data_IF_146369186880
#
_entry.id   IF_146369186880
#
_cell.length_a   1.000
_cell.length_b   1.000
_cell.length_c   1.000
_cell.angle_alpha   90.00
_cell.angle_beta   90.00
_cell.angle_gamma   90.00
#
_symmetry.space_group_name_H-M   'P 1'
#
loop_
_entity.id
_entity.type
_entity.pdbx_description
1 polymer ?
#
# COMPACT_ATOMS: atom_id res chain seq x y z
N UNK A 1 -5.64 -7.20 8.36
CA UNK A 1 -5.02 -5.98 8.45
C UNK A 1 -5.43 -4.84 7.40
N UNK A 2 -5.69 -5.10 6.58
CA UNK A 2 -5.50 -3.90 5.00
C UNK A 2 -7.34 -4.02 5.11
N UNK A 3 -8.02 -5.16 4.84
CA UNK A 3 -9.22 -5.00 4.75
C UNK A 3 -10.18 -4.48 5.99
N UNK A 4 -9.47 -4.77 7.16
CA UNK A 4 -10.26 -3.24 8.57
C UNK A 4 -9.73 -2.01 8.37
N UNK A 5 -8.41 -1.55 8.13
CA UNK A 5 -7.91 -0.03 7.33
C UNK A 5 -8.61 0.40 6.84
N UNK A 6 -8.90 -0.34 5.40
CA UNK A 6 -9.83 0.36 4.22
C UNK A 6 -11.51 0.40 4.82
N UNK A 7 -11.68 -0.53 5.65
CA UNK A 7 -12.94 -0.03 6.30
C UNK A 7 -13.09 0.68 7.35
N UNK A 8 -12.49 1.17 7.58
CA UNK A 8 -11.84 2.43 8.63
C UNK A 8 -11.81 3.96 7.38
N UNK A 9 -11.36 3.55 6.45
CA UNK A 9 -10.74 4.74 5.75
C UNK A 9 -12.02 4.88 5.24
N UNK A 10 -12.63 4.29 4.30
CA UNK A 10 -14.02 4.34 3.52
C UNK A 10 -15.14 4.83 4.83
N UNK A 11 -15.29 5.09 5.81
CA UNK A 11 -16.14 5.75 6.66
C UNK A 11 -15.44 7.37 6.89
N UNK A 12 -13.75 7.65 6.86
CA UNK A 12 -13.70 8.73 6.74
C UNK A 12 -13.98 9.85 5.05
N UNK A 13 -13.87 8.36 4.07
CA UNK A 13 -13.55 9.10 2.57
C UNK A 13 -14.82 9.60 1.95
N UNK A 14 -15.68 8.38 2.41
CA UNK A 14 -16.88 8.47 1.92
C UNK A 14 -18.73 8.47 3.05
N UNK A 15 -17.98 7.88 3.74
CA UNK A 15 -18.81 7.75 5.13
C UNK A 15 -19.10 8.91 5.83
N UNK A 16 -20.16 8.46 6.93
CA UNK A 16 -20.42 9.82 8.31
C UNK A 16 -19.21 10.11 9.03
N UNK A 17 -18.13 9.58 8.95
CA UNK A 17 -16.98 10.10 9.90
C UNK A 17 -17.30 10.07 11.49
N UNK A 18 -17.82 8.55 11.42
CA UNK A 18 -18.18 8.30 12.98
C UNK A 18 -16.67 7.42 13.67
N UNK A 19 -16.53 8.62 15.06
CA UNK A 19 -15.57 8.10 15.70
C UNK A 19 -15.85 7.10 17.02
N UNK A 20 -15.62 6.50 17.61
CA UNK A 20 -15.69 5.87 19.20
C UNK A 20 -14.61 5.85 19.26
N UNK A 21 -14.16 6.38 20.85
CA UNK A 21 -13.45 5.71 21.75
C UNK A 21 -11.93 6.77 21.15
N UNK A 22 -12.33 7.39 19.87
CA UNK A 22 -10.90 8.12 19.74
C UNK A 22 -10.14 6.76 18.32
N UNK A 23 -10.94 5.98 17.92
CA UNK A 23 -10.73 5.18 16.66
C UNK A 23 -11.99 5.47 16.06
N UNK A 24 -11.61 5.57 14.60
CA UNK A 24 -12.66 5.52 13.56
C UNK A 24 -13.44 4.02 13.40
N UNK A 25 -14.50 4.09 13.40
CA UNK A 25 -15.69 2.67 13.69
C UNK A 25 -15.07 2.37 12.03
N UNK A 26 -15.37 1.14 11.53
CA UNK A 26 -14.89 0.52 10.28
C UNK A 26 -16.69 0.62 9.97
N UNK A 27 -16.72 0.73 8.61
CA UNK A 27 -18.03 0.31 7.76
C UNK A 27 -18.30 -0.94 7.45
N UNK A 28 -19.67 -1.30 7.09
CA UNK A 28 -19.63 -2.42 6.17
C UNK A 28 -19.34 -2.14 4.81
N UNK A 29 -18.31 -2.80 4.20
CA UNK A 29 -18.06 -3.14 2.64
C UNK A 29 -18.86 -3.86 1.74
N UNK A 30 -18.84 -3.47 0.37
CA UNK A 30 -19.66 -4.56 -0.29
C UNK A 30 -18.49 -5.57 -1.10
N UNK A 31 -17.39 -4.91 -1.58
CA UNK A 31 -16.26 -5.51 -1.67
C UNK A 31 -15.84 -6.53 -0.71
N UNK A 32 -15.51 -7.59 -1.42
CA UNK A 32 -14.75 -8.76 -0.85
C UNK A 32 -13.33 -8.39 -0.35
N UNK A 33 -12.98 -9.21 0.20
CA UNK A 33 -11.32 -9.33 0.77
C UNK A 33 -10.62 -9.63 -0.57
N UNK A 34 -11.18 -10.33 -1.19
CA UNK A 34 -10.02 -11.13 -2.63
C UNK A 34 -10.42 -10.09 -3.75
N UNK A 35 -11.28 -9.75 -3.56
CA UNK A 35 -11.32 -8.27 -4.69
C UNK A 35 -10.84 -6.80 -4.24
N UNK A 36 -10.01 -6.81 -3.26
CA UNK A 36 -9.05 -6.02 -2.55
C UNK A 36 -8.04 -6.35 -2.49
N UNK A 37 -7.99 -7.69 -2.72
CA UNK A 37 -6.34 -8.18 -2.97
C UNK A 37 -5.95 -7.56 -3.91
N UNK A 38 -6.73 -7.56 -5.31
CA UNK A 38 -6.68 -7.38 -6.27
C UNK A 38 -5.35 -5.89 -6.61
N UNK A 39 -6.36 -5.61 -5.83
CA UNK A 39 -6.03 -3.64 -6.16
C UNK A 39 -5.14 -3.05 -5.17
N UNK A 40 -4.52 -3.69 -4.41
CA UNK A 40 -3.28 -3.38 -3.63
C UNK A 40 -2.28 -4.32 -4.02
N UNK A 41 -0.82 -3.80 -3.46
CA UNK A 41 0.55 -4.00 -4.08
C UNK A 41 0.69 -4.61 -2.74
N UNK A 42 0.30 -5.63 -2.11
CA UNK A 42 1.07 -6.04 -0.77
C UNK A 42 1.70 -8.02 -1.16
N UNK A 43 2.55 -7.91 -1.24
CA UNK A 43 3.56 -9.13 -1.72
C UNK A 43 4.80 -8.88 -1.20
N UNK A 44 5.62 -9.96 -1.62
CA UNK A 44 7.14 -10.53 -0.91
C UNK A 44 7.98 -9.52 -2.59
N UNK A 45 9.47 -8.96 -2.01
CA UNK A 45 9.99 -7.70 -2.64
C UNK A 45 10.30 -8.83 -4.57
N UNK A 46 10.55 -9.63 -4.32
CA UNK A 46 10.38 -9.94 -5.66
C UNK A 46 9.14 -10.19 -6.82
N UNK A 47 8.12 -10.25 -6.40
CA UNK A 47 6.71 -9.65 -6.71
C UNK A 47 6.69 -8.79 -6.73
N UNK A 48 7.04 -7.63 -5.52
CA UNK A 48 6.85 -6.51 -5.93
C UNK A 48 7.50 -5.36 -7.03
N UNK A 49 9.06 -6.21 -7.37
CA UNK A 49 9.82 -6.07 -8.41
C UNK A 49 9.08 -5.81 -9.98
N UNK A 50 8.73 -6.85 -10.24
CA UNK A 50 7.60 -7.46 -11.52
C UNK A 50 6.12 -6.56 -11.58
N UNK A 51 5.85 -6.14 -10.41
CA UNK A 51 4.53 -5.41 -10.65
C UNK A 51 4.84 -4.20 -10.87
N UNK A 52 6.11 -3.51 -10.21
CA UNK A 52 6.66 -2.16 -10.66
C UNK A 52 6.81 -1.88 -12.07
N UNK A 53 7.89 -3.22 -12.11
CA UNK A 53 7.98 -3.36 -13.97
C UNK A 53 6.52 -2.84 -14.64
N UNK A 54 5.97 -3.69 -14.09
CA UNK A 54 4.64 -3.46 -15.63
C UNK A 54 3.89 -1.81 -15.06
N UNK A 55 4.16 -1.63 -14.07
CA UNK A 55 3.77 -0.06 -14.32
C UNK A 55 4.73 1.20 -14.84
N UNK A 56 5.68 0.62 -15.01
CA UNK A 56 7.05 1.37 -15.57
C UNK A 56 6.72 1.10 -17.01
N UNK A 57 6.51 0.27 -17.41
CA UNK A 57 6.27 -0.44 -18.97
C UNK A 57 4.95 0.58 -19.46
N UNK A 58 4.15 0.80 -18.62
CA UNK A 58 2.90 1.26 -18.75
C UNK A 58 2.91 2.80 -18.30
N UNK A 59 4.49 3.68 -18.69
CA UNK A 59 4.80 4.64 -18.95
C UNK A 59 4.62 5.40 -17.20
N UNK A 60 4.37 5.09 -16.64
CA UNK A 60 4.22 5.34 -14.57
C UNK A 60 5.75 5.85 -14.74
N UNK A 61 5.53 7.46 -14.11
CA UNK A 61 7.11 7.34 -13.77
C UNK A 61 7.54 7.71 -12.43
N UNK A 62 6.10 7.26 -11.43
CA UNK A 62 6.35 8.01 -10.00
C UNK A 62 5.28 7.17 -9.52
N UNK A 63 5.65 6.76 -8.67
CA UNK A 63 5.00 5.57 -7.55
C UNK A 63 4.76 5.92 -5.94
N UNK A 64 3.48 6.38 -5.30
CA UNK A 64 4.06 6.40 -3.54
C UNK A 64 3.01 4.98 -3.30
N UNK A 65 3.89 4.59 -2.48
CA UNK A 65 3.70 3.60 -1.65
C UNK A 65 2.84 4.01 -0.03
N UNK A 66 1.70 3.78 0.17
CA UNK A 66 1.25 3.50 1.79
C UNK A 66 1.46 2.17 2.47
N UNK A 67 2.20 2.18 2.94
CA UNK A 67 2.62 0.55 3.33
C UNK A 67 2.62 0.64 5.17
N UNK A 68 1.90 1.84 5.57
CA UNK A 68 1.53 0.84 7.02
C UNK A 68 0.23 1.22 7.32
N UNK A 69 -0.42 0.25 7.49
CA UNK A 69 -1.80 -0.24 7.81
C UNK A 69 -2.32 -0.78 8.74
N UNK A 70 -1.49 -0.03 9.77
CA UNK A 70 -1.84 -0.45 11.12
C UNK A 70 -0.29 -1.64 11.49
N UNK A 71 0.12 -1.93 11.33
CA UNK A 71 1.60 -2.97 11.76
C UNK A 71 2.19 -2.55 12.88
N UNK A 72 3.17 -3.48 13.91
CA UNK A 72 3.95 -2.44 14.53
C UNK A 72 4.93 -2.28 13.94
N UNK A 73 5.64 -0.76 14.31
CA UNK A 73 6.71 0.03 14.16
C UNK A 73 7.92 -0.36 13.81
N UNK A 74 8.31 -1.50 13.65
CA UNK A 74 9.58 -2.84 13.84
C UNK A 74 8.87 -3.27 12.64
N UNK A 75 8.44 -4.02 12.33
CA UNK A 75 7.85 -4.55 11.13
C UNK A 75 7.62 -3.96 9.55
N UNK A 76 7.24 -2.18 10.50
CA UNK A 76 7.16 -1.56 8.80
C UNK A 76 8.64 -1.44 8.68
N UNK A 77 9.61 -0.61 9.40
CA UNK A 77 10.73 -0.51 9.21
C UNK A 77 11.60 -1.21 8.66
N UNK A 78 11.55 -2.30 9.10
CA UNK A 78 11.92 -3.93 8.67
C UNK A 78 10.91 -3.96 6.87
N UNK A 79 9.97 -3.77 6.56
CA UNK A 79 9.37 -3.77 5.35
C UNK A 79 9.92 -2.43 4.43
N UNK A 80 10.49 -1.24 5.00
CA UNK A 80 11.16 0.12 4.37
C UNK A 80 12.41 -0.27 4.27
N UNK A 81 12.78 -0.96 5.14
CA UNK A 81 14.23 -1.54 4.76
C UNK A 81 14.62 -2.46 3.37
N UNK A 82 13.98 -3.65 3.44
CA UNK A 82 13.64 -4.65 2.72
C UNK A 82 13.40 -4.31 1.34
N UNK A 83 12.32 -3.21 1.03
CA UNK A 83 11.37 -2.51 -0.22
C UNK A 83 12.95 -1.62 -0.60
N UNK A 84 14.06 -0.60 0.10
CA UNK A 84 14.90 0.24 -0.53
C UNK A 84 16.32 -0.41 -0.30
N UNK A 85 16.23 -1.88 -0.14
CA UNK A 85 17.61 -2.79 -0.19
C UNK A 85 17.32 -4.01 -1.44
N UNK A 86 16.03 -4.30 -1.57
CA UNK A 86 15.68 -5.59 -2.41
C UNK A 86 14.70 -5.20 -4.05
N UNK A 87 13.88 -3.87 -3.45
CA UNK A 87 13.09 -3.57 -4.61
C UNK A 87 13.94 -2.36 -5.60
N UNK A 88 14.01 -1.47 -4.98
CA UNK A 88 14.21 -0.08 -5.55
C UNK A 88 15.44 -0.38 -6.07
N UNK A 89 16.70 -1.15 -6.07
CA UNK A 89 17.70 -1.17 -7.23
C UNK A 89 17.10 -1.59 -8.75
N UNK A 90 15.95 -2.30 -8.48
CA UNK A 90 15.47 -2.66 -9.89
C UNK A 90 14.52 -2.00 -10.30
N UNK A 91 14.49 -0.93 -9.82
CA UNK A 91 12.99 0.06 -9.99
C UNK A 91 13.81 1.44 -10.95
N UNK A 92 14.48 1.55 -10.06
CA UNK A 92 15.56 3.24 -10.54
C UNK A 92 16.53 2.95 -11.56
N UNK A 93 15.45 2.94 -13.16
CA UNK A 93 16.45 4.49 -13.91
C UNK A 93 16.63 5.47 -13.54
N UNK A 94 18.03 5.64 -13.10
CA UNK A 94 18.33 7.24 -12.68
C UNK A 94 18.52 7.71 -13.87
N UNK A 95 18.25 9.22 -13.79
CA UNK A 95 17.93 9.75 -15.21
C UNK A 95 18.85 10.75 -14.73
N UNK A 96 20.44 10.53 -14.91
CA UNK A 96 21.16 11.88 -13.40
C UNK A 96 20.52 13.40 -14.14
N UNK A 97 20.09 13.71 -13.01
CA UNK A 97 19.82 14.98 -12.98
C UNK A 97 20.86 15.68 -14.32
N UNK A 98 20.17 16.54 -15.43
CA UNK A 98 21.10 17.39 -16.52
C UNK A 98 21.21 18.81 -15.22
#
# INVERSE_FOLDING_TARGET
>A
MAHDYYSRFDNVFTGPGIVRQGAIEPLPRSQTIEELEENLVICQADEMVDRLAEYAEAGIDEVILSSNLGQPQGEHLEAMERFATAVLPHVQQVPSAA
#
